data_IF_008143530704
#
_entry.id   IF_008143530704
#
_cell.length_a   1.000
_cell.length_b   1.000
_cell.length_c   1.000
_cell.angle_alpha   90.00
_cell.angle_beta   90.00
_cell.angle_gamma   90.00
#
_symmetry.space_group_name_H-M   'P 1'
#
loop_
_entity.id
_entity.type
_entity.pdbx_description
1 polymer ?
#
# COMPACT_ATOMS: atom_id res chain seq x y z
N UNK A 1 -58.39 -7.40 -46.87
CA UNK A 1 -57.44 -6.03 -46.47
C UNK A 1 -57.66 -5.40 -45.26
N UNK A 2 -56.67 -5.57 -43.95
CA UNK A 2 -56.22 -5.12 -43.28
C UNK A 2 -54.92 -5.13 -42.40
N UNK A 3 -54.10 -4.33 -43.13
CA UNK A 3 -52.76 -4.05 -42.98
C UNK A 3 -52.48 -3.27 -41.61
N UNK A 4 -52.38 -4.17 -40.80
CA UNK A 4 -52.21 -3.64 -39.34
C UNK A 4 -50.70 -3.17 -38.99
N UNK A 5 -50.59 -1.69 -39.30
CA UNK A 5 -49.42 -0.59 -39.26
C UNK A 5 -48.77 -0.79 -38.03
N UNK A 6 -48.39 -1.06 -37.71
CA UNK A 6 -47.01 -1.13 -36.30
C UNK A 6 -46.73 0.28 -36.06
N UNK A 7 -47.41 1.23 -36.02
CA UNK A 7 -46.48 2.31 -35.06
C UNK A 7 -45.55 1.68 -33.98
N UNK A 8 -44.41 1.50 -34.75
CA UNK A 8 -42.70 2.06 -33.91
C UNK A 8 -43.36 3.25 -32.99
N UNK A 9 -43.76 3.62 -32.05
CA UNK A 9 -43.27 4.45 -31.41
C UNK A 9 -42.12 4.82 -30.84
N UNK A 10 -41.10 5.82 -31.66
CA UNK A 10 -40.11 6.42 -31.79
C UNK A 10 -39.63 6.73 -30.17
N UNK A 11 -39.19 5.95 -29.78
CA UNK A 11 -39.14 6.15 -27.85
C UNK A 11 -37.58 7.41 -27.83
N UNK A 12 -37.80 8.54 -27.79
CA UNK A 12 -36.88 9.42 -27.45
C UNK A 12 -35.67 8.91 -26.89
N UNK A 13 -34.83 8.42 -27.45
CA UNK A 13 -33.67 7.53 -26.74
C UNK A 13 -32.55 8.52 -26.14
N UNK A 14 -32.67 8.79 -25.02
CA UNK A 14 -31.49 9.82 -24.44
C UNK A 14 -30.22 9.71 -24.95
N UNK A 15 -29.84 10.59 -25.52
CA UNK A 15 -28.38 10.48 -25.85
C UNK A 15 -27.37 9.60 -25.05
N UNK A 16 -26.59 8.94 -26.49
CA UNK A 16 -25.41 7.99 -24.94
C UNK A 16 -24.44 9.32 -24.35
N UNK A 17 -23.99 10.09 -24.69
CA UNK A 17 -23.30 11.07 -24.33
C UNK A 17 -23.59 11.40 -22.88
N UNK A 18 -25.23 11.56 -22.60
CA UNK A 18 -25.94 11.78 -21.79
C UNK A 18 -25.90 11.00 -20.73
N UNK A 19 -26.87 9.86 -21.22
CA UNK A 19 -26.19 8.46 -20.37
C UNK A 19 -24.94 8.29 -19.77
N UNK A 20 -23.78 8.22 -20.47
CA UNK A 20 -22.45 8.11 -20.29
C UNK A 20 -22.23 9.28 -18.68
N UNK A 21 -22.64 10.60 -18.94
CA UNK A 21 -22.41 11.21 -17.92
C UNK A 21 -23.59 11.41 -16.76
N UNK A 22 -24.48 10.49 -16.65
CA UNK A 22 -25.39 9.95 -15.55
C UNK A 22 -24.90 9.07 -14.66
N UNK A 23 -24.29 8.09 -15.69
CA UNK A 23 -23.46 7.05 -15.09
C UNK A 23 -22.69 7.42 -14.35
N UNK A 24 -22.06 8.08 -14.90
CA UNK A 24 -20.35 8.38 -14.15
C UNK A 24 -20.63 9.01 -12.68
N UNK A 25 -21.75 9.91 -12.68
CA UNK A 25 -21.73 10.27 -11.14
C UNK A 25 -22.92 9.20 -10.36
N UNK A 26 -23.30 7.98 -10.59
CA UNK A 26 -23.86 7.33 -9.93
C UNK A 26 -22.72 6.16 -8.87
N UNK A 27 -23.70 6.35 -7.52
CA UNK A 27 -22.24 5.80 -6.59
C UNK A 27 -22.46 3.91 -7.18
N UNK A 28 -20.98 3.61 -6.61
CA UNK A 28 -20.81 2.20 -7.43
C UNK A 28 -21.78 0.74 -7.23
N UNK A 29 -21.97 0.67 -6.08
CA UNK A 29 -22.89 0.16 -5.81
C UNK A 29 -24.35 -0.30 -7.20
N UNK A 30 -25.38 0.99 -6.95
CA UNK A 30 -26.00 1.66 -8.35
C UNK A 30 -25.79 0.97 -9.83
N UNK A 31 -24.34 1.05 -10.22
CA UNK A 31 -23.46 1.46 -11.40
C UNK A 31 -23.29 0.08 -11.79
N UNK A 32 -22.83 -1.41 -10.28
CA UNK A 32 -22.62 -2.69 -10.07
C UNK A 32 -24.18 -3.03 -10.58
N UNK A 33 -25.34 -2.98 -10.14
CA UNK A 33 -26.28 -3.24 -10.47
C UNK A 33 -27.30 -2.93 -11.89
N UNK A 34 -26.74 -2.13 -12.58
CA UNK A 34 -27.21 -1.44 -13.46
C UNK A 34 -26.46 -1.97 -14.49
N UNK A 35 -25.21 -2.60 -14.74
CA UNK A 35 -24.99 -3.96 -15.67
C UNK A 35 -25.87 -4.63 -16.01
N UNK A 36 -27.07 -4.86 -15.36
CA UNK A 36 -28.05 -5.73 -15.59
C UNK A 36 -28.81 -5.08 -16.65
N UNK A 37 -29.35 -4.17 -16.97
CA UNK A 37 -30.24 -2.93 -17.25
C UNK A 37 -30.25 -3.46 -18.89
N UNK A 38 -29.04 -3.32 -19.26
CA UNK A 38 -29.06 -3.95 -20.79
C UNK A 38 -27.55 -3.91 -21.33
N UNK A 39 -27.25 -4.86 -22.21
CA UNK A 39 -25.98 -5.13 -22.96
C UNK A 39 -24.91 -3.99 -23.57
N UNK A 40 -25.77 -2.92 -23.74
CA UNK A 40 -25.11 -1.74 -24.18
C UNK A 40 -24.69 -0.80 -22.58
N UNK A 41 -25.17 -0.98 -21.69
CA UNK A 41 -24.80 -0.26 -20.45
C UNK A 41 -24.07 -0.83 -19.62
N UNK A 42 -23.87 -2.76 -19.76
CA UNK A 42 -22.72 -3.70 -19.53
C UNK A 42 -21.31 -2.99 -20.19
N UNK A 43 -21.83 -3.01 -21.60
CA UNK A 43 -20.38 -2.85 -22.15
C UNK A 43 -19.82 -1.28 -21.76
N UNK A 44 -20.82 -0.58 -21.67
CA UNK A 44 -20.09 1.36 -21.24
C UNK A 44 -19.48 0.85 -20.34
N UNK A 45 -19.93 0.11 -19.21
CA UNK A 45 -19.80 0.24 -17.53
C UNK A 45 -18.32 -0.22 -17.51
N UNK A 46 -18.20 -1.00 -18.27
CA UNK A 46 -16.47 -1.82 -18.81
C UNK A 46 -15.32 -1.31 -19.49
N UNK A 47 -16.04 -0.46 -20.02
CA UNK A 47 -14.82 0.50 -20.78
C UNK A 47 -14.09 1.50 -20.43
N UNK A 48 -12.53 0.68 -20.60
CA UNK A 48 -11.61 1.70 -19.63
C UNK A 48 -11.70 3.49 -19.39
N UNK A 49 -11.93 4.02 -20.88
CA UNK A 49 -12.50 5.19 -19.80
C UNK A 49 -13.16 5.48 -19.23
N UNK A 50 -14.30 4.54 -19.31
CA UNK A 50 -15.95 4.66 -17.85
C UNK A 50 -14.87 4.61 -16.76
N UNK A 51 -14.26 3.54 -16.72
CA UNK A 51 -13.75 2.94 -15.17
C UNK A 51 -12.49 4.34 -14.57
N UNK A 52 -12.00 4.66 -15.72
CA UNK A 52 -11.26 5.72 -15.30
C UNK A 52 -11.81 7.06 -14.88
N UNK A 53 -12.93 7.43 -15.67
CA UNK A 53 -13.70 8.66 -15.29
C UNK A 53 -14.16 8.77 -13.51
N UNK A 54 -15.12 7.30 -13.81
CA UNK A 54 -15.43 6.64 -12.97
C UNK A 54 -14.63 7.12 -11.16
N UNK A 55 -13.89 6.06 -11.71
CA UNK A 55 -12.68 6.25 -10.78
C UNK A 55 -11.84 7.54 -10.07
N UNK A 56 -12.43 8.55 -10.78
CA UNK A 56 -11.54 10.09 -10.75
C UNK A 56 -12.44 10.92 -9.54
N UNK A 57 -13.78 10.41 -10.07
CA UNK A 57 -14.99 10.75 -9.23
C UNK A 57 -15.20 10.26 -7.53
N UNK A 58 -14.63 8.98 -7.22
CA UNK A 58 -14.54 8.26 -6.60
C UNK A 58 -14.42 9.07 -4.91
N UNK A 59 -14.97 8.54 -3.99
CA UNK A 59 -14.93 9.55 -2.74
C UNK A 59 -13.96 8.92 -2.18
N UNK A 60 -12.83 9.72 -1.12
CA UNK A 60 -11.35 8.37 -0.75
C UNK A 60 -12.40 7.99 0.48
N UNK A 61 -12.41 6.86 1.28
CA UNK A 61 -12.46 6.33 2.05
C UNK A 61 -11.22 5.75 2.81
N UNK A 62 -11.38 5.16 3.68
CA UNK A 62 -10.35 4.68 4.78
C UNK A 62 -10.33 2.90 5.01
N UNK A 63 -9.14 2.22 4.50
CA UNK A 63 -9.73 1.29 4.50
C UNK A 63 -8.77 0.48 5.43
N UNK A 64 -9.36 -0.30 6.65
CA UNK A 64 -9.36 -0.64 8.06
C UNK A 64 -8.95 -2.09 8.00
N UNK A 65 -7.69 -2.89 8.52
CA UNK A 65 -7.82 -4.06 9.14
C UNK A 65 -7.07 -4.82 10.09
N UNK A 66 -7.49 -5.70 10.43
CA UNK A 66 -6.14 -5.81 11.78
C UNK A 66 -5.58 -7.19 10.62
N UNK A 67 -4.46 -7.50 11.52
CA UNK A 67 -3.84 -8.46 10.84
C UNK A 67 -3.40 -9.83 11.50
N UNK A 68 -3.96 -11.15 10.99
CA UNK A 68 -4.13 -11.31 9.88
C UNK A 68 -5.84 -10.92 9.57
N UNK A 69 -5.72 -10.69 8.01
CA UNK A 69 -7.14 -9.87 7.49
C UNK A 69 -7.93 -10.97 7.46
N UNK A 70 -9.27 -10.73 8.77
CA UNK A 70 -10.63 -11.94 9.20
C UNK A 70 -11.61 -11.23 8.09
N UNK A 71 -11.66 -9.60 8.66
CA UNK A 71 -12.55 -9.03 7.57
C UNK A 71 -11.96 -7.39 7.16
N UNK A 72 -12.21 -6.93 6.42
CA UNK A 72 -11.61 -5.49 5.90
C UNK A 72 -13.03 -4.43 6.31
N UNK A 73 -12.78 -3.15 6.89
CA UNK A 73 -13.72 -2.38 7.07
C UNK A 73 -13.59 -1.20 6.11
N UNK A 74 -14.33 -0.32 5.73
CA UNK A 74 -14.10 0.85 4.62
C UNK A 74 -15.05 1.77 5.87
N UNK A 75 -14.55 2.94 6.28
CA UNK A 75 -14.82 4.08 7.18
C UNK A 75 -14.83 5.14 5.72
N UNK A 76 -15.92 6.31 6.69
CA UNK A 76 -15.58 7.87 5.94
C UNK A 76 -14.64 8.64 6.37
N UNK A 77 -14.04 8.87 6.21
CA UNK A 77 -12.95 10.20 6.49
C UNK A 77 -14.18 11.28 7.24
N UNK A 78 -14.93 11.15 8.14
CA UNK A 78 -15.30 12.16 8.87
C UNK A 78 -14.70 12.05 10.15
N UNK A 79 -15.51 13.22 11.10
CA UNK A 79 -15.54 13.03 12.39
C UNK A 79 -15.63 11.86 13.44
N UNK A 80 -16.79 10.81 13.08
CA UNK A 80 -16.64 9.88 13.57
C UNK A 80 -15.59 8.73 13.39
N UNK A 81 -15.28 8.95 12.31
CA UNK A 81 -14.92 7.52 11.37
C UNK A 81 -16.07 6.41 10.95
N UNK A 82 -17.12 6.67 10.31
CA UNK A 82 -18.48 6.10 10.56
C UNK A 82 -18.13 5.16 9.78
N UNK A 83 -18.43 3.64 9.68
CA UNK A 83 -18.37 2.39 9.23
C UNK A 83 -19.19 2.47 7.83
N UNK A 84 -18.95 2.81 6.56
CA UNK A 84 -19.14 2.75 5.75
C UNK A 84 -19.84 1.42 5.30
N UNK A 85 -19.22 0.22 5.44
CA UNK A 85 -19.64 -0.92 4.84
C UNK A 85 -18.35 -2.28 5.29
N UNK A 86 -18.98 -3.22 6.11
CA UNK A 86 -17.76 -4.02 6.31
C UNK A 86 -17.67 -5.30 5.01
N UNK A 87 -16.71 -5.82 4.37
CA UNK A 87 -16.39 -6.62 3.77
C UNK A 87 -16.08 -7.58 3.79
N UNK A 88 -16.63 -8.81 3.73
CA UNK A 88 -15.92 -9.95 4.10
C UNK A 88 -15.16 -10.67 2.52
N UNK A 89 -14.61 -10.82 2.91
CA UNK A 89 -13.56 -11.95 2.62
C UNK A 89 -13.46 -12.99 2.91
N UNK A 90 -14.42 -14.01 2.21
CA UNK A 90 -14.84 -15.24 2.75
C UNK A 90 -13.71 -16.30 2.12
N UNK A 91 -12.60 -16.22 3.25
CA UNK A 91 -11.52 -17.82 2.83
C UNK A 91 -11.19 -17.77 4.44
N UNK A 92 -10.71 -19.25 4.45
CA UNK A 92 -10.70 -20.13 6.02
C UNK A 92 -9.28 -20.00 6.15
N UNK A 93 -8.62 -18.98 5.73
CA UNK A 93 -7.11 -18.21 5.74
C UNK A 93 -6.50 -17.28 6.01
N UNK A 94 -5.37 -16.77 6.89
CA UNK A 94 -5.24 -15.11 7.60
C UNK A 94 -4.16 -14.72 6.20
N UNK A 95 -4.87 -13.71 5.88
CA UNK A 95 -4.07 -12.97 4.47
C UNK A 95 -3.40 -11.57 5.11
N UNK A 96 -2.57 -11.01 4.56
CA UNK A 96 -2.02 -9.80 5.26
C UNK A 96 -2.66 -8.76 3.76
N UNK A 97 -3.25 -7.70 4.13
CA UNK A 97 -2.76 -6.68 3.09
C UNK A 97 -1.33 -5.97 2.43
N UNK A 98 -0.81 -6.06 1.76
CA UNK A 98 0.61 -5.83 1.01
C UNK A 98 0.61 -4.22 0.64
N UNK A 99 -0.72 -3.73 0.20
CA UNK A 99 -0.93 -2.50 -0.72
C UNK A 99 -2.42 -3.00 -1.16
N UNK A 100 -2.65 -1.34 -1.94
CA UNK A 100 -4.31 -1.07 -2.44
C UNK A 100 -3.73 0.34 -3.15
N UNK A 101 -4.47 0.08 -4.66
CA UNK A 101 -4.38 1.12 -5.66
C UNK A 101 -5.01 1.16 -6.73
N UNK A 102 -6.03 2.26 -6.38
CA UNK A 102 -7.06 2.35 -7.60
C UNK A 102 -7.90 1.62 -7.29
N UNK A 103 -8.43 1.22 -5.99
CA UNK A 103 -9.46 -0.01 -5.71
C UNK A 103 -9.51 -1.12 -5.68
N UNK A 104 -8.42 -1.69 -6.20
CA UNK A 104 -7.56 -2.79 -6.39
C UNK A 104 -6.59 -3.01 -5.00
N UNK A 105 -7.02 -4.26 -4.16
CA UNK A 105 -5.77 -4.84 -3.23
C UNK A 105 -5.42 -6.09 -3.08
N UNK A 106 -3.75 -5.56 -2.88
CA UNK A 106 -2.91 -6.86 -3.39
C UNK A 106 -3.20 -7.98 -1.74
N UNK A 107 -3.12 -8.71 -1.71
CA UNK A 107 -3.09 -9.81 -0.59
C UNK A 107 -1.89 -10.59 -0.87
N UNK A 108 -1.11 -11.03 0.64
CA UNK A 108 -0.33 -12.03 0.87
C UNK A 108 -1.06 -13.08 1.84
N UNK A 109 -0.81 -14.33 1.50
CA UNK A 109 -0.82 -15.45 2.44
C UNK A 109 0.20 -15.87 3.56
N UNK A 110 0.05 -15.91 5.05
CA UNK A 110 0.88 -15.71 5.78
C UNK A 110 1.66 -17.59 6.05
N UNK A 111 1.12 -18.41 5.66
CA UNK A 111 1.60 -20.09 5.79
C UNK A 111 2.09 -20.63 4.69
N UNK A 112 2.98 -21.47 5.32
CA UNK A 112 3.76 -22.22 3.83
C UNK A 112 3.30 -23.03 3.37
N UNK A 113 2.11 -23.78 3.48
CA UNK A 113 1.48 -25.13 2.70
C UNK A 113 0.60 -24.36 1.58
N UNK A 114 0.53 -23.29 1.10
CA UNK A 114 0.23 -22.68 0.02
C UNK A 114 1.91 -22.75 -1.12
N UNK A 115 1.71 -23.76 -1.83
CA UNK A 115 2.42 -24.13 -2.74
C UNK A 115 2.29 -23.18 -3.95
N UNK A 116 2.45 -22.01 -4.25
CA UNK A 116 2.76 -21.54 -5.34
C UNK A 116 1.71 -20.03 -5.42
N UNK A 117 0.63 -19.86 -4.60
CA UNK A 117 -0.41 -19.21 -4.72
C UNK A 117 -0.81 -18.44 -3.69
N UNK A 118 0.42 -17.58 -3.59
CA UNK A 118 0.33 -16.44 -2.22
C UNK A 118 -0.30 -15.54 -2.53
N UNK A 119 -0.42 -14.84 -3.66
CA UNK A 119 -0.62 -13.20 -4.03
C UNK A 119 -1.89 -13.38 -5.14
N UNK A 120 -2.57 -12.92 -4.15
CA UNK A 120 -3.94 -12.22 -5.04
C UNK A 120 -4.20 -10.52 -4.80
N UNK A 121 -4.85 -10.63 -6.42
CA UNK A 121 -5.02 -9.19 -6.54
C UNK A 121 -6.52 -9.29 -6.20
N UNK A 122 -7.27 -8.47 -5.53
CA UNK A 122 -8.93 -8.24 -5.20
C UNK A 122 -9.55 -6.87 -5.49
N UNK A 123 -10.47 -6.82 -6.25
CA UNK A 123 -11.06 -5.87 -6.11
C UNK A 123 -12.52 -5.64 -5.39
N UNK A 124 -12.76 -5.38 -4.40
CA UNK A 124 -13.68 -5.60 -3.24
C UNK A 124 -14.77 -5.23 -3.90
N UNK A 125 -14.93 -3.91 -4.22
CA UNK A 125 -16.39 -2.92 -4.64
C UNK A 125 -17.04 -3.51 -5.82
N UNK A 126 -16.36 -5.03 -6.73
CA UNK A 126 -16.85 -5.94 -7.48
C UNK A 126 -16.82 -7.17 -7.09
N UNK A 127 -16.39 -7.90 -6.16
CA UNK A 127 -15.96 -8.85 -5.37
C UNK A 127 -15.61 -9.94 -6.63
N UNK A 128 -14.66 -9.27 -7.24
CA UNK A 128 -13.70 -10.17 -8.24
C UNK A 128 -12.41 -10.51 -7.67
N UNK A 129 -11.70 -11.67 -7.73
CA UNK A 129 -10.29 -11.97 -7.10
C UNK A 129 -9.61 -12.61 -8.20
N UNK A 130 -8.51 -11.96 -8.20
CA UNK A 130 -7.07 -13.13 -8.77
C UNK A 130 -6.23 -13.30 -8.24
N UNK A 131 -6.20 -15.26 -8.49
CA UNK A 131 -4.69 -15.66 -8.13
C UNK A 131 -3.76 -14.93 -8.94
N UNK A 132 -2.51 -14.84 -8.35
CA UNK A 132 -1.70 -15.13 -9.48
C UNK A 132 -0.75 -16.13 -9.38
N UNK A 133 -0.63 -16.41 -10.43
CA UNK A 133 0.38 -17.64 -10.90
C UNK A 133 1.68 -17.32 -10.30
N UNK A 134 1.71 -18.77 -9.78
CA UNK A 134 3.27 -19.03 -9.16
C UNK A 134 4.43 -18.37 -10.36
N UNK A 135 5.71 -17.32 -9.45
CA UNK A 135 6.32 -17.06 -10.35
C UNK A 135 7.17 -18.16 -10.82
N UNK A 136 8.39 -18.04 -11.61
CA UNK A 136 8.44 -19.09 -12.37
C UNK A 136 10.08 -19.37 -11.60
N UNK A 137 10.32 -18.78 -10.69
CA UNK A 137 12.39 -19.32 -10.49
C UNK A 137 12.51 -19.49 -9.22
N UNK A 138 11.45 -19.09 -8.15
CA UNK A 138 12.03 -18.97 -6.73
C UNK A 138 11.04 -19.56 -5.94
N UNK A 139 10.94 -20.29 -5.05
CA UNK A 139 10.72 -21.37 -3.92
C UNK A 139 10.05 -19.82 -2.82
N UNK A 140 9.08 -19.97 -2.93
CA UNK A 140 8.12 -19.94 -1.44
C UNK A 140 8.48 -19.58 0.25
N UNK A 141 10.19 -19.78 0.05
CA UNK A 141 10.80 -19.10 1.11
C UNK A 141 11.17 -17.75 1.84
N UNK A 142 11.48 -17.13 0.65
CA UNK A 142 12.82 -16.20 0.68
C UNK A 142 11.89 -14.83 1.28
N UNK A 143 12.81 -13.55 2.00
CA UNK A 143 12.03 -12.44 2.18
C UNK A 143 11.72 -11.82 0.94
N UNK A 144 10.59 -11.18 1.07
CA UNK A 144 10.51 -10.71 -0.30
C UNK A 144 9.62 -9.17 -0.30
N UNK A 145 10.19 -8.05 -0.79
CA UNK A 145 9.44 -6.93 -1.18
C UNK A 145 8.21 -7.25 -2.16
N UNK A 146 7.05 -7.10 -1.92
CA UNK A 146 5.86 -6.37 -2.31
C UNK A 146 5.31 -5.30 -3.06
N UNK A 147 5.38 -5.10 -4.35
CA UNK A 147 4.26 -3.75 -4.17
C UNK A 147 2.99 -4.10 -5.20
N UNK A 148 2.16 -2.92 -5.50
CA UNK A 148 0.94 -2.56 -6.07
C UNK A 148 0.94 -1.74 -6.07
N UNK A 149 0.89 -0.82 -8.11
CA UNK A 149 0.49 0.37 -8.56
C UNK A 149 0.44 0.04 -10.04
N UNK A 150 -0.22 0.98 -10.41
CA UNK A 150 -1.40 1.43 -11.41
C UNK A 150 -0.20 2.17 -12.99
N UNK A 151 0.06 1.66 -13.73
CA UNK A 151 0.62 2.28 -14.80
C UNK A 151 -0.21 3.03 -15.72
N UNK A 152 -0.51 4.13 -15.74
CA UNK A 152 -1.58 4.76 -16.67
C UNK A 152 -1.16 4.92 -18.23
N UNK A 153 0.06 4.62 -18.46
CA UNK A 153 0.74 4.35 -19.49
C UNK A 153 0.00 3.21 -20.42
N UNK A 154 0.70 1.96 -20.11
CA UNK A 154 0.10 0.66 -20.32
C UNK A 154 -1.28 0.30 -20.43
N UNK A 155 -2.04 1.27 -19.51
CA UNK A 155 -3.41 0.65 -18.48
C UNK A 155 -3.71 -1.12 -17.91
N UNK A 156 -2.48 -0.43 -17.38
CA UNK A 156 -1.69 -2.13 -16.48
C UNK A 156 -1.80 -2.00 -14.93
N UNK A 157 -2.71 -3.12 -14.26
CA UNK A 157 -2.19 -3.00 -12.71
C UNK A 157 -0.48 -3.80 -12.50
N UNK A 158 0.21 -3.55 -11.83
CA UNK A 158 1.56 -4.09 -12.10
C UNK A 158 1.48 -4.29 -10.46
N UNK A 159 2.32 -5.69 -10.56
CA UNK A 159 2.43 -6.20 -8.79
C UNK A 159 4.43 -6.33 -9.10
N UNK A 160 5.20 -5.45 -9.09
CA UNK A 160 6.77 -5.98 -8.75
C UNK A 160 6.74 -6.77 -7.09
N UNK A 161 8.38 -7.54 -7.13
CA UNK A 161 8.54 -8.35 -6.41
C UNK A 161 10.41 -8.09 -6.21
N UNK A 162 10.62 -7.77 -5.62
CA UNK A 162 12.06 -7.91 -4.75
C UNK A 162 12.26 -8.99 -3.92
N UNK A 163 13.16 -10.49 -4.58
CA UNK A 163 13.08 -11.64 -4.10
C UNK A 163 14.40 -11.26 -3.60
N UNK A 164 15.03 -11.73 -2.36
CA UNK A 164 16.32 -12.12 -1.89
C UNK A 164 16.90 -13.65 -1.67
N UNK A 165 18.11 -13.86 -2.44
CA UNK A 165 18.27 -15.38 -2.82
C UNK A 165 19.06 -16.20 -1.76
N UNK A 166 19.48 -15.33 -0.52
CA UNK A 166 20.62 -15.94 0.27
C UNK A 166 21.97 -15.15 0.17
N UNK A 167 22.70 -14.83 1.26
CA UNK A 167 23.73 -14.37 1.51
C UNK A 167 25.25 -15.15 0.71
N UNK A 168 24.70 -16.63 0.15
CA UNK A 168 25.75 -17.09 -0.72
C UNK A 168 25.66 -17.11 -2.36
N UNK A 169 24.82 -16.39 -2.84
CA UNK A 169 24.38 -15.94 -4.35
C UNK A 169 25.41 -14.96 -4.98
N UNK A 170 25.67 -15.01 -5.79
CA UNK A 170 25.91 -13.81 -6.42
C UNK A 170 26.06 -12.74 -6.92
N UNK A 171 23.81 -12.77 -7.14
CA UNK A 171 23.25 -11.83 -7.07
C UNK A 171 21.92 -11.85 -6.24
N UNK A 172 22.47 -11.09 -5.18
CA UNK A 172 21.72 -11.72 -3.77
C UNK A 172 20.44 -11.27 -3.77
N UNK A 173 20.00 -10.60 -5.01
CA UNK A 173 18.70 -10.00 -4.96
C UNK A 173 18.29 -10.11 -6.45
N UNK A 174 16.94 -10.70 -7.12
CA UNK A 174 15.91 -10.69 -7.85
C UNK A 174 15.42 -9.75 -8.24
N UNK A 175 14.44 -9.05 -9.36
CA UNK A 175 13.46 -8.26 -9.14
C UNK A 175 12.45 -9.10 -10.60
N UNK A 176 11.44 -9.24 -10.21
CA UNK A 176 10.53 -9.30 -11.10
C UNK A 176 8.84 -8.50 -11.15
N UNK A 177 8.13 -8.66 -12.24
CA UNK A 177 7.01 -7.79 -11.35
C UNK A 177 5.65 -8.81 -12.40
N UNK A 178 4.46 -9.38 -12.08
CA UNK A 178 3.33 -9.49 -12.99
C UNK A 178 2.69 -8.41 -13.31
N UNK A 179 2.28 -8.50 -14.27
CA UNK A 179 1.58 -7.42 -15.78
C UNK A 179 -0.14 -8.21 -15.25
N UNK A 180 -0.94 -7.33 -15.23
CA UNK A 180 -2.25 -8.15 -15.21
C UNK A 180 -2.93 -8.15 -16.44
N UNK A 181 -2.47 -7.10 -17.77
CA UNK A 181 -2.56 -7.34 -18.84
C UNK A 181 -2.37 -8.60 -19.82
N UNK A 182 -1.06 -9.16 -19.22
CA UNK A 182 -0.18 -10.06 -19.91
C UNK A 182 -0.89 -11.45 -19.21
N UNK A 183 -1.12 -10.93 -17.97
CA UNK A 183 -1.39 -12.44 -17.05
C UNK A 183 0.09 -13.09 -16.64
N UNK A 184 0.88 -12.38 -16.45
CA UNK A 184 2.05 -13.29 -16.30
C UNK A 184 3.39 -12.71 -15.75
N UNK A 185 4.49 -13.48 -15.27
CA UNK A 185 5.60 -12.42 -14.57
C UNK A 185 7.11 -12.29 -15.56
N UNK A 186 6.93 -11.32 -15.38
CA UNK A 186 8.47 -10.50 -15.98
C UNK A 186 9.39 -12.10 -16.09
N UNK A 187 10.59 -11.68 -16.93
CA UNK A 187 11.72 -12.53 -16.65
C UNK A 187 12.46 -11.99 -15.29
N UNK A 188 13.45 -13.18 -14.52
CA UNK A 188 14.57 -12.31 -13.84
C UNK A 188 15.27 -11.22 -14.38
N UNK A 189 15.25 -9.82 -13.60
CA UNK A 189 16.24 -9.00 -13.98
C UNK A 189 17.42 -8.99 -12.11
N UNK A 190 17.89 -9.09 -12.64
CA UNK A 190 19.52 -8.65 -11.92
C UNK A 190 19.49 -7.32 -11.95
N UNK A 191 18.64 -6.35 -11.23
CA UNK A 191 18.71 -5.09 -11.33
C UNK A 191 20.13 -4.53 -10.47
N UNK A 192 20.06 -4.72 -8.82
CA UNK A 192 20.71 -4.48 -7.86
C UNK A 192 22.05 -4.15 -8.25
N UNK A 193 22.76 -4.80 -9.09
CA UNK A 193 23.92 -4.96 -9.49
C UNK A 193 24.88 -3.47 -10.49
N UNK A 194 23.77 -2.91 -10.61
CA UNK A 194 23.73 -1.80 -11.63
C UNK A 194 23.39 -0.08 -10.74
N UNK A 195 22.74 -0.23 -9.65
CA UNK A 195 22.44 1.12 -8.88
C UNK A 195 23.28 0.78 -7.55
N UNK A 196 23.52 -0.32 -7.19
CA UNK A 196 24.39 0.20 -6.03
C UNK A 196 25.85 -0.54 -6.33
N UNK A 197 26.28 0.40 -6.54
CA UNK A 197 27.97 0.19 -7.18
C UNK A 197 28.93 -0.77 -6.11
N UNK A 198 28.63 -1.42 -5.06
CA UNK A 198 29.33 -2.20 -4.29
C UNK A 198 28.35 -3.70 -3.97
N UNK A 199 28.86 -4.68 -4.14
CA UNK A 199 28.17 -5.88 -4.39
C UNK A 199 28.31 -6.11 -2.67
N UNK A 200 29.33 -6.01 -2.02
CA UNK A 200 29.29 -6.19 -0.37
C UNK A 200 28.26 -5.52 0.35
N UNK A 201 27.99 -3.96 -0.51
CA UNK A 201 26.80 -3.21 0.28
C UNK A 201 25.41 -4.04 0.01
N UNK A 202 25.22 -4.92 -0.91
CA UNK A 202 23.96 -5.30 -1.11
C UNK A 202 23.71 -6.31 -0.14
N UNK A 203 24.79 -7.10 -0.03
CA UNK A 203 24.59 -8.80 0.78
C UNK A 203 24.38 -8.06 2.67
N UNK A 204 24.88 -6.94 2.97
CA UNK A 204 24.27 -6.42 4.05
C UNK A 204 22.57 -5.66 4.28
N UNK A 205 21.93 -5.37 3.19
CA UNK A 205 20.69 -4.87 3.21
C UNK A 205 19.95 -6.07 3.84
N UNK A 206 18.90 -5.53 4.59
CA UNK A 206 17.89 -6.50 5.09
C UNK A 206 16.61 -5.55 4.82
N UNK A 207 15.74 -6.87 4.51
CA UNK A 207 14.05 -6.63 3.89
C UNK A 207 13.52 -6.26 5.37
N UNK A 208 13.11 -5.66 5.92
CA UNK A 208 11.91 -5.85 6.95
C UNK A 208 10.90 -5.68 6.41
N UNK A 209 9.65 -6.83 6.68
CA UNK A 209 8.26 -6.97 5.94
C UNK A 209 7.43 -6.46 6.17
N UNK A 210 7.23 -5.38 7.30
CA UNK A 210 5.91 -4.99 7.42
C UNK A 210 6.49 -2.88 6.86
N UNK A 211 5.17 -2.78 6.30
CA UNK A 211 4.90 -1.00 5.88
C UNK A 211 6.03 -0.41 5.20
N UNK A 212 6.56 -0.55 4.47
CA UNK A 212 7.77 0.13 4.12
C UNK A 212 7.10 0.60 2.10
N UNK A 213 6.03 0.03 2.00
CA UNK A 213 5.67 1.03 1.08
C UNK A 213 4.47 2.35 0.82
N UNK A 214 5.38 3.06 -0.08
CA UNK A 214 4.56 3.91 -0.71
C UNK A 214 4.59 4.19 -2.10
N UNK A 215 3.17 4.61 -2.39
CA UNK A 215 3.07 5.15 -3.55
C UNK A 215 2.85 6.32 -4.08
N UNK A 216 3.46 7.41 -5.09
CA UNK A 216 3.51 8.73 -5.13
C UNK A 216 4.29 8.72 -7.00
N UNK A 217 3.28 9.40 -7.71
CA UNK A 217 3.36 9.97 -9.13
C UNK A 217 3.70 9.11 -9.91
N UNK A 218 3.09 7.42 -9.78
CA UNK A 218 3.53 6.44 -10.61
C UNK A 218 5.08 5.83 -10.05
N UNK A 219 5.39 6.28 -8.85
CA UNK A 219 6.45 5.08 -8.56
C UNK A 219 6.20 4.70 -7.35
N UNK A 220 6.71 3.57 -6.78
CA UNK A 220 6.37 2.55 -5.90
C UNK A 220 8.14 3.14 -5.19
N UNK A 221 7.80 3.27 -3.99
CA UNK A 221 9.24 3.70 -3.23
C UNK A 221 9.21 2.29 -2.19
N UNK A 222 10.50 1.71 -1.34
CA UNK A 222 10.91 0.58 -0.66
C UNK A 222 11.98 1.43 0.36
N UNK A 223 11.63 1.20 1.89
CA UNK A 223 12.43 1.32 2.78
C UNK A 223 13.45 0.32 2.69
N UNK A 224 14.43 0.57 2.66
CA UNK A 224 16.05 -0.86 2.79
C UNK A 224 16.57 -0.20 3.92
N UNK A 225 17.57 -0.98 4.60
CA UNK A 225 18.52 -1.30 5.18
C UNK A 225 19.60 -1.51 5.58
N UNK A 226 20.59 -1.39 6.10
CA UNK A 226 21.92 -2.03 5.63
C UNK A 226 21.88 -2.37 7.14
N UNK A 227 22.64 -3.49 6.77
CA UNK A 227 23.40 -4.09 8.33
C UNK A 227 24.53 -4.11 8.94
N UNK A 228 24.19 -3.40 10.15
CA UNK A 228 25.52 -3.18 11.07
C UNK A 228 26.12 -4.53 11.78
N UNK A 229 27.07 -4.39 11.60
CA UNK A 229 27.89 -6.06 12.39
C UNK A 229 27.30 -6.16 13.68
N UNK A 230 27.15 -4.69 14.79
CA UNK A 230 26.72 -4.25 16.16
C UNK A 230 25.41 -4.88 16.41
N UNK A 231 24.39 -5.34 15.33
CA UNK A 231 22.96 -5.95 15.34
C UNK A 231 23.09 -7.28 15.22
N UNK A 232 24.27 -7.63 15.61
CA UNK A 232 24.88 -9.45 15.03
C UNK A 232 24.88 -9.73 16.97
N UNK A 233 25.13 -9.06 17.94
CA UNK A 233 24.98 -9.52 19.47
C UNK A 233 23.53 -9.03 19.94
N UNK A 234 22.84 -8.25 19.57
CA UNK A 234 21.76 -8.36 20.28
C UNK A 234 20.47 -9.15 19.74
N UNK A 235 20.56 -9.73 18.11
CA UNK A 235 19.84 -10.78 17.78
C UNK A 235 19.94 -12.63 17.77
N UNK A 236 20.97 -12.23 18.80
CA UNK A 236 21.27 -13.84 18.78
C UNK A 236 20.34 -14.15 20.74
N UNK A 237 20.05 -12.86 21.52
CA UNK A 237 19.13 -12.98 22.46
C UNK A 237 17.66 -12.96 22.20
N UNK A 238 17.07 -12.36 21.04
CA UNK A 238 15.68 -12.43 20.54
C UNK A 238 15.14 -13.48 20.36
N UNK A 239 15.91 -14.70 20.34
CA UNK A 239 15.47 -15.83 19.96
C UNK A 239 14.85 -16.57 21.11
N UNK A 240 14.45 -16.32 22.06
CA UNK A 240 13.79 -16.98 23.23
C UNK A 240 13.09 -16.15 24.32
N UNK A 241 12.08 -15.36 23.73
CA UNK A 241 11.37 -14.65 24.31
C UNK A 241 10.23 -14.36 24.11
N UNK A 242 8.83 -14.80 24.56
CA UNK A 242 7.46 -14.83 24.54
C UNK A 242 6.80 -13.46 23.66
N UNK A 243 6.35 -13.31 22.57
CA UNK A 243 5.38 -12.51 22.00
C UNK A 243 4.84 -11.14 22.60
N UNK A 244 5.72 -10.30 22.86
CA UNK A 244 5.94 -8.64 23.28
C UNK A 244 7.10 -8.42 23.26
N UNK A 245 7.26 -7.10 22.12
CA UNK A 245 7.72 -6.09 21.51
C UNK A 245 9.33 -6.13 21.21
N UNK A 246 8.94 -6.11 20.12
CA UNK A 246 9.69 -5.01 18.99
C UNK A 246 11.75 -5.47 18.92
N UNK A 247 12.05 -4.94 17.52
CA UNK A 247 12.96 -5.64 16.87
C UNK A 247 14.59 -4.46 17.17
N UNK A 248 15.62 -5.14 16.82
CA UNK A 248 16.60 -4.31 17.15
C UNK A 248 16.66 -2.86 16.89
N UNK A 249 17.63 -2.13 17.72
CA UNK A 249 18.28 -0.69 17.14
C UNK A 249 18.61 -0.44 15.79
N UNK A 250 18.04 0.22 14.90
CA UNK A 250 18.58 0.61 13.61
C UNK A 250 19.30 1.90 13.83
N UNK A 251 20.77 1.55 13.68
CA UNK A 251 21.71 3.15 13.69
C UNK A 251 20.84 4.16 12.18
N UNK A 252 21.15 5.21 12.48
CA UNK A 252 20.63 6.68 11.38
C UNK A 252 21.09 6.25 9.96
N UNK A 253 22.22 5.21 9.62
CA UNK A 253 23.15 5.97 8.66
C UNK A 253 22.62 4.62 7.41
N UNK A 254 21.81 3.79 7.61
CA UNK A 254 21.78 2.46 6.92
C UNK A 254 20.09 2.37 6.01
N UNK A 255 19.68 3.80 5.80
CA UNK A 255 18.09 3.25 5.10
C UNK A 255 18.28 4.29 3.34
N UNK A 256 18.00 3.06 2.64
CA UNK A 256 17.50 3.64 1.36
C UNK A 256 16.41 3.85 1.00
N UNK A 257 15.94 4.86 0.45
CA UNK A 257 14.35 4.76 -0.78
C UNK A 257 14.76 4.07 -1.70
N UNK A 258 14.31 3.17 -1.75
CA UNK A 258 15.04 2.33 -3.13
C UNK A 258 13.60 2.96 -4.03
N UNK A 259 13.30 3.54 -5.32
CA UNK A 259 12.13 3.87 -6.19
C UNK A 259 12.14 2.65 -7.06
N UNK A 260 10.77 2.27 -7.68
CA UNK A 260 10.46 1.79 -9.21
C UNK A 260 9.63 2.49 -9.62
N UNK A 261 10.02 3.02 -10.99
CA UNK A 261 9.11 3.73 -11.97
C UNK A 261 7.90 2.59 -12.57
N UNK A 262 6.74 2.20 -12.53
CA UNK A 262 5.87 1.28 -12.96
C UNK A 262 6.08 2.08 -14.75
N UNK A 263 6.12 2.76 -15.30
CA UNK A 263 5.94 3.43 -16.74
C UNK A 263 7.17 3.25 -17.41
N UNK A 264 7.90 2.88 -17.30
CA UNK A 264 9.94 2.61 -18.37
C UNK A 264 10.26 1.36 -17.21
N UNK A 265 9.73 0.99 -16.36
CA UNK A 265 10.08 -0.45 -15.52
C UNK A 265 12.06 -0.35 -15.29
N UNK A 266 11.95 0.80 -14.60
CA UNK A 266 13.30 1.93 -13.71
C UNK A 266 13.57 1.81 -12.77
N UNK A 267 14.71 1.00 -11.78
CA UNK A 267 14.13 1.87 -10.51
C UNK A 267 15.45 3.24 -10.39
N UNK A 268 15.45 3.76 -9.37
CA UNK A 268 16.32 5.21 -8.60
C UNK A 268 16.26 4.70 -7.26
N UNK A 269 17.14 5.39 -6.91
CA UNK A 269 17.20 5.98 -5.23
C UNK A 269 16.87 7.11 -4.91
N UNK A 270 16.28 7.35 -3.50
CA UNK A 270 15.92 8.53 -2.96
C UNK A 270 17.06 8.72 -1.71
N UNK A 271 17.57 9.52 -1.70
CA UNK A 271 18.19 9.68 -0.06
C UNK A 271 17.32 10.09 0.91
N UNK A 272 17.26 9.77 1.92
CA UNK A 272 16.36 10.25 3.18
C UNK A 272 16.81 11.70 3.80
N UNK A 273 16.25 12.46 4.44
CA UNK A 273 15.97 13.50 5.12
C UNK A 273 18.11 14.03 5.39
N UNK A 274 18.32 15.13 5.28
CA UNK A 274 19.92 15.15 5.85
C UNK A 274 19.69 15.29 7.66
N UNK A 275 18.79 15.60 8.33
CA UNK A 275 18.32 15.79 9.52
C UNK A 275 19.12 13.96 10.19
N UNK A 276 19.09 13.25 8.94
CA UNK A 276 18.96 11.63 9.41
C UNK A 276 20.63 11.23 9.19
N UNK A 277 21.54 12.47 8.98
CA UNK A 277 22.94 12.08 8.76
C UNK A 277 23.60 11.65 9.92
N UNK A 278 22.64 12.81 11.14
CA UNK A 278 23.06 12.70 12.43
C UNK A 278 23.08 11.29 13.69
N UNK A 279 24.78 10.92 13.34
CA UNK A 279 24.22 9.73 14.40
C UNK A 279 24.14 9.92 15.63
N UNK A 280 23.76 10.76 16.34
CA UNK A 280 23.92 10.72 17.79
C UNK A 280 22.40 10.48 18.41
N UNK A 281 21.63 10.61 17.31
CA UNK A 281 19.96 10.00 17.45
C UNK A 281 19.69 8.41 17.50
N UNK A 282 19.10 8.36 18.36
CA UNK A 282 18.62 6.64 18.76
C UNK A 282 17.14 6.43 17.86
N UNK A 283 17.07 6.10 16.32
CA UNK A 283 16.05 5.53 15.96
C UNK A 283 15.58 3.68 16.22
N UNK A 284 14.76 3.95 16.97
CA UNK A 284 13.69 2.53 16.76
C UNK A 284 13.06 1.87 15.56
N UNK A 285 12.28 2.83 15.17
CA UNK A 285 11.72 2.37 13.50
C UNK A 285 11.78 3.54 12.44
N UNK A 286 11.34 3.20 10.88
CA UNK A 286 10.96 4.26 10.71
C UNK A 286 9.90 3.70 9.37
N UNK A 287 9.08 4.51 8.78
CA UNK A 287 8.69 3.94 7.75
C UNK A 287 8.32 5.18 6.38
N UNK A 288 7.54 4.71 5.23
CA UNK A 288 7.58 5.79 4.35
C UNK A 288 5.69 5.40 4.04
N UNK A 289 5.46 7.00 3.86
CA UNK A 289 3.76 6.61 3.64
C UNK A 289 3.78 8.18 2.60
N UNK A 290 2.55 8.03 2.39
CA UNK A 290 1.39 9.27 1.08
C UNK A 290 0.82 10.69 2.26
N UNK A 291 1.42 11.26 2.45
CA UNK A 291 1.04 12.69 3.23
C UNK A 291 0.43 13.84 2.42
N UNK A 292 -0.88 14.32 2.05
CA UNK A 292 -1.19 15.54 1.16
C UNK A 292 -0.46 15.15 -0.07
N UNK A 293 -0.77 13.93 -0.67
CA UNK A 293 0.03 13.88 -1.70
C UNK A 293 1.82 13.53 -2.06
N UNK A 294 2.16 13.98 -1.04
CA UNK A 294 3.57 14.13 -1.18
C UNK A 294 3.70 12.07 -0.16
N UNK A 295 5.65 12.45 -0.42
CA UNK A 295 6.08 11.27 -0.12
C UNK A 295 6.58 11.44 1.33
N UNK A 296 6.08 10.60 2.42
CA UNK A 296 6.14 10.92 3.32
C UNK A 296 7.00 10.36 4.10
N UNK A 297 8.61 10.31 5.01
CA UNK A 297 9.11 9.28 5.40
C UNK A 297 8.68 10.14 7.51
N UNK A 298 8.61 9.10 7.96
CA UNK A 298 8.21 8.93 9.59
C UNK A 298 9.01 7.94 10.13
N UNK A 299 9.26 8.86 10.82
CA UNK A 299 10.84 8.40 12.13
C UNK A 299 10.53 8.29 14.15
N UNK A 300 10.85 7.15 14.53
CA UNK A 300 11.00 7.11 15.87
C UNK A 300 11.69 6.96 16.56
N UNK A 301 11.80 7.72 17.34
CA UNK A 301 13.39 8.33 18.26
C UNK A 301 12.66 8.01 19.62
N UNK A 302 13.84 7.25 20.04
CA UNK A 302 13.38 6.87 21.55
C UNK A 302 14.02 7.70 22.52
N UNK A 303 13.52 8.46 23.42
CA UNK A 303 13.41 9.54 24.28
C UNK A 303 14.38 9.32 25.37
N UNK A 304 15.78 9.39 25.42
CA UNK A 304 16.75 9.35 26.83
C UNK A 304 16.32 9.71 28.20
N UNK A 305 16.21 8.66 28.67
CA UNK A 305 15.36 9.05 30.44
C UNK A 305 13.84 8.93 30.77
N UNK A 306 13.59 8.72 29.31
CA UNK A 306 11.61 8.81 29.59
C UNK A 306 11.38 7.29 28.83
N UNK A 307 10.21 6.81 29.24
CA UNK A 307 8.88 6.29 28.67
C UNK A 307 8.75 6.43 27.25
N UNK A 308 8.84 7.51 27.02
CA UNK A 308 8.17 7.99 25.69
C UNK A 308 9.05 7.99 24.37
N UNK A 309 8.33 8.18 23.04
CA UNK A 309 8.83 8.08 21.57
C UNK A 309 8.52 9.72 21.10
N UNK A 310 9.58 9.75 20.45
CA UNK A 310 8.91 11.24 19.37
C UNK A 310 9.25 10.38 17.81
N UNK A 311 7.56 10.51 17.34
CA UNK A 311 7.72 10.28 15.77
C UNK A 311 7.53 11.81 15.05
N UNK A 312 8.62 11.96 14.24
CA UNK A 312 9.12 12.63 13.35
C UNK A 312 8.16 12.38 11.45
N UNK A 313 7.45 13.27 11.03
CA UNK A 313 7.02 13.19 10.22
C UNK A 313 7.45 14.18 9.04
N UNK A 314 8.14 13.56 8.09
CA UNK A 314 8.38 14.43 7.14
C UNK A 314 8.26 14.04 5.44
N UNK A 315 7.83 15.22 5.01
CA UNK A 315 7.23 15.41 3.75
C UNK A 315 8.65 15.59 2.46
N UNK A 316 8.61 15.50 1.26
CA UNK A 316 9.57 15.85 0.41
C UNK A 316 8.76 16.54 -0.68
N UNK A 317 8.73 17.63 -0.03
CA UNK A 317 8.00 19.11 -1.17
C UNK A 317 8.57 18.78 -2.41
N UNK A 318 9.33 18.42 -2.93
CA UNK A 318 9.98 18.25 -4.42
C UNK A 318 10.18 17.20 -4.67
N UNK A 319 9.63 16.58 -5.37
CA UNK A 319 9.90 14.88 -5.46
C UNK A 319 11.00 14.70 -6.23
N UNK A 320 11.92 14.14 -5.58
CA UNK A 320 13.45 13.82 -5.92
C UNK A 320 14.44 14.31 -6.02
N UNK A 321 14.36 15.47 -4.95
CA UNK A 321 15.04 16.81 -3.75
C UNK A 321 15.37 16.38 -2.87
N UNK A 322 16.65 16.13 -2.33
CA UNK A 322 16.80 16.16 -0.83
C UNK A 322 16.55 17.32 -0.48
N UNK A 323 16.95 18.25 -0.61
CA UNK A 323 16.81 19.63 0.44
C UNK A 323 15.67 20.18 0.37
N UNK A 324 14.44 19.51 -0.65
CA UNK A 324 13.08 19.77 -0.18
C UNK A 324 12.36 18.93 0.45
N UNK A 325 12.63 18.04 1.90
CA UNK A 325 12.97 17.23 2.48
C UNK A 325 12.44 18.56 3.87
N UNK A 326 11.22 18.22 4.30
CA UNK A 326 10.53 19.39 5.22
C UNK A 326 9.70 18.85 6.82
N UNK A 327 10.18 18.53 7.71
CA UNK A 327 9.55 18.57 8.81
C UNK A 327 8.54 19.04 8.79
N UNK A 328 7.37 18.21 8.65
CA UNK A 328 5.98 18.88 8.59
C UNK A 328 5.17 18.44 10.21
N UNK A 329 5.42 17.26 11.20
CA UNK A 329 5.21 17.54 12.59
C UNK A 329 6.45 16.63 13.77
N UNK A 330 6.28 16.98 14.67
CA UNK A 330 7.06 16.56 15.97
C UNK A 330 6.31 16.10 16.88
N UNK A 331 5.81 15.14 17.01
CA UNK A 331 4.77 14.22 18.12
C UNK A 331 5.58 13.48 19.01
N UNK A 332 5.53 13.91 20.30
CA UNK A 332 5.90 13.39 21.64
C UNK A 332 4.91 12.48 22.25
N UNK A 333 5.08 11.23 22.03
CA UNK A 333 3.89 10.40 22.61
C UNK A 333 4.45 9.43 23.76
N UNK A 334 3.88 9.06 24.90
CA UNK A 334 3.80 8.32 26.22
C UNK A 334 3.84 6.74 25.46
N UNK A 335 3.70 6.55 24.80
CA UNK A 335 3.64 5.17 24.07
C UNK A 335 4.18 5.04 22.29
N UNK A 336 4.64 3.52 21.54
CA UNK A 336 4.57 3.29 20.24
C UNK A 336 3.05 3.43 19.73
N UNK A 337 3.04 4.26 18.66
CA UNK A 337 1.83 4.33 17.66
C UNK A 337 2.82 4.80 16.44
N UNK A 338 2.53 4.18 15.36
CA UNK A 338 2.32 4.60 13.93
C UNK A 338 1.50 5.44 13.52
N UNK A 339 1.86 6.18 12.33
CA UNK A 339 0.89 6.95 11.35
C UNK A 339 0.44 6.18 10.28
N UNK A 340 -0.90 6.20 10.33
CA UNK A 340 -0.91 5.37 9.01
C UNK A 340 -1.67 6.18 8.22
N UNK A 341 -2.57 6.99 8.67
CA UNK A 341 -3.69 7.97 7.44
C UNK A 341 -3.45 9.18 8.30
N UNK A 342 -2.92 10.02 7.20
CA UNK A 342 -3.31 11.61 7.15
C UNK A 342 -5.10 12.03 7.17
N UNK A 343 -5.59 12.64 7.72
CA UNK A 343 -7.24 13.09 7.40
C UNK A 343 -7.63 13.98 6.70
N UNK A 344 -8.30 14.34 6.27
CA UNK A 344 -9.25 15.60 5.38
C UNK A 344 -9.26 16.43 6.48
N UNK A 345 -9.71 16.39 8.07
CA UNK A 345 -9.41 17.59 8.83
C UNK A 345 -7.99 17.90 9.50
N UNK A 346 -7.12 16.93 9.08
CA UNK A 346 -6.00 17.38 9.27
C UNK A 346 -5.14 16.21 10.74
N UNK A 347 -6.00 16.01 11.29
CA UNK A 347 -5.31 14.86 12.53
C UNK A 347 -4.65 12.97 11.57
N UNK A 348 -3.89 12.49 12.22
CA UNK A 348 -3.39 12.02 11.91
C UNK A 348 -3.70 10.56 13.11
N UNK A 349 -3.93 9.68 12.14
CA UNK A 349 -4.42 8.36 12.41
C UNK A 349 -2.84 7.56 12.83
N UNK A 350 -2.85 6.68 14.21
CA UNK A 350 -1.97 6.25 14.85
C UNK A 350 -2.53 5.22 15.36
N UNK A 351 -1.64 4.15 14.71
CA UNK A 351 -2.18 2.91 14.73
C UNK A 351 -1.04 2.41 16.59
N UNK A 352 -1.91 1.74 17.18
CA UNK A 352 -1.06 0.52 18.12
C UNK A 352 -0.61 1.44 19.63
N UNK A 353 -1.54 2.22 19.63
CA UNK A 353 -1.83 2.98 20.52
C UNK A 353 -2.22 2.20 22.19
N UNK A 354 -1.65 2.37 23.00
CA UNK A 354 -2.21 1.59 24.53
C UNK A 354 -2.62 0.45 24.04
N UNK A 355 -1.83 -0.40 24.14
CA UNK A 355 -2.70 -2.04 23.60
C UNK A 355 -3.29 -2.09 22.18
N UNK A 356 -3.36 -1.92 21.33
CA UNK A 356 -3.42 -2.17 20.12
C UNK A 356 -4.91 -1.02 19.67
N UNK A 357 -5.16 -0.13 19.51
CA UNK A 357 -6.06 0.72 20.04
C UNK A 357 -5.54 1.99 18.19
N UNK A 358 -6.46 2.32 17.50
CA UNK A 358 -6.57 3.50 17.03
C UNK A 358 -6.88 4.42 17.41
N UNK A 359 -5.78 5.84 17.28
CA UNK A 359 -6.63 6.92 17.83
C UNK A 359 -6.49 7.73 16.73
N UNK A 360 -6.79 9.07 16.96
CA UNK A 360 -6.85 10.34 16.13
C UNK A 360 -6.37 11.15 16.72
N UNK A 361 -4.48 11.50 16.56
CA UNK A 361 -3.98 12.94 16.97
C UNK A 361 -3.91 13.87 16.03
N UNK A 362 -4.31 14.99 16.99
CA UNK A 362 -4.25 16.69 16.65
C UNK A 362 -2.22 17.05 16.84
N UNK A 363 -1.84 16.69 15.76
CA UNK A 363 -0.25 17.05 15.23
C UNK A 363 0.52 18.38 16.02
N UNK A 364 -0.90 19.50 15.99
CA UNK A 364 0.19 20.93 16.05
C UNK A 364 -0.59 20.74 18.16
N UNK A 365 -1.38 20.38 18.39
CA UNK A 365 -1.65 20.51 19.79
C UNK A 365 -1.67 19.13 20.46
N UNK A 366 -0.92 17.97 20.65
CA UNK A 366 -0.49 16.44 20.58
C UNK A 366 -1.68 15.94 21.63
N UNK A 367 -2.73 16.62 21.02
CA UNK A 367 -4.61 16.14 21.44
C UNK A 367 -4.49 14.83 20.61
N UNK A 368 -4.89 13.52 21.55
CA UNK A 368 -5.28 12.19 21.29
C UNK A 368 -6.28 11.79 20.95
N UNK A 369 -6.97 11.23 20.79
CA UNK A 369 -8.57 11.09 20.39
C UNK A 369 -8.50 9.91 20.64
N UNK A 370 -9.34 9.16 21.41
CA UNK A 370 -9.64 7.65 20.80
C UNK A 370 -10.61 7.46 20.29
N UNK A 371 -10.49 6.79 19.08
CA UNK A 371 -11.55 6.44 17.78
C UNK A 371 -12.79 5.65 18.29
N UNK A 372 -12.32 4.50 19.41
CA UNK A 372 -13.25 3.39 19.75
C UNK A 372 -12.99 2.42 18.61
N UNK A 373 -11.64 2.49 17.80
CA UNK A 373 -11.51 1.11 17.01
C UNK A 373 -10.23 0.63 17.65
N UNK A 374 -10.03 -0.29 17.30
CA UNK A 374 -8.78 -1.43 17.45
C UNK A 374 -7.86 -0.97 16.18
N UNK A 375 -6.44 -1.11 16.02
CA UNK A 375 -5.44 -1.73 14.81
C UNK A 375 -4.13 -1.41 15.70
N UNK A 376 -3.97 -2.72 15.39
CA UNK A 376 -2.45 -3.13 16.31
C UNK A 376 -1.37 -2.47 14.98
N UNK A 377 -0.46 -1.94 15.86
CA UNK A 377 0.73 -1.77 15.44
C UNK A 377 1.21 -2.70 14.03
N UNK A 378 0.88 -3.53 13.76
CA UNK A 378 1.26 -4.10 12.55
C UNK A 378 -0.33 -4.25 11.56
N UNK A 379 -1.48 -3.95 11.74
CA UNK A 379 -2.41 -3.56 11.25
C UNK A 379 -2.49 -2.66 9.86
N UNK A 380 -3.26 -2.85 9.13
CA UNK A 380 -2.91 -1.70 7.84
C UNK A 380 -4.10 -1.07 7.73
N UNK A 381 -3.63 0.31 7.94
CA UNK A 381 -4.81 1.29 7.34
C UNK A 381 -4.13 2.60 6.44
N UNK A 382 -5.06 2.40 5.32
CA UNK A 382 -4.78 3.60 4.21
C UNK A 382 -5.88 4.21 3.75
N UNK A 383 -5.94 5.38 2.95
CA UNK A 383 -6.89 5.58 1.84
C UNK A 383 -7.29 4.39 0.87
N UNK A 384 -8.10 4.15 0.39
CA UNK A 384 -8.80 3.36 -0.51
C UNK A 384 -10.00 4.22 -0.80
N UNK A 385 -10.31 3.52 -2.62
CA UNK A 385 -11.40 4.27 -3.45
C UNK A 385 -12.10 3.09 -3.82
N UNK A 386 -13.53 3.18 -3.75
CA UNK A 386 -13.71 2.05 -4.55
C UNK A 386 -14.08 1.99 -6.48
N UNK A 387 -14.06 0.86 -6.78
CA UNK A 387 -13.37 1.13 -8.44
C UNK A 387 -14.11 -0.08 -9.07
N UNK A 388 -14.52 0.35 -10.30
CA UNK A 388 -14.81 -0.28 -11.38
C UNK A 388 -13.76 -1.26 -12.26
N UNK A 389 -12.70 -1.41 -11.19
CA UNK A 389 -11.07 -2.00 -12.24
C UNK A 389 -11.24 -3.31 -12.55
N UNK A 390 -11.40 -3.97 -13.43
CA UNK A 390 -11.24 -5.47 -13.95
C UNK A 390 -10.07 -5.86 -13.31
N UNK A 391 -10.27 -7.29 -13.38
CA UNK A 391 -9.23 -8.64 -12.89
C UNK A 391 -9.33 -9.35 -14.29
N UNK A 392 -10.40 -9.52 -14.73
CA UNK A 392 -10.41 -10.50 -15.67
C UNK A 392 -10.27 -9.13 -17.16
N UNK A 393 -9.39 -9.51 -17.61
CA UNK A 393 -9.03 -8.76 -19.45
C UNK A 393 -8.92 -9.72 -20.56
#
# INVERSE_FOLDING_TARGET
MERKVAEEVKRDRIPEHLVTKILLKTPIKSILRFRCVSQSWNSLITLPYFIKEHLANAKPLILRTENPVVSLSLLLDNEGLDRSSQMEFHRPHSFEIVASCNGVVLLRGRYHEFDGRRLILWNPSIKKTLYLPPPRSYASTVTTLLGLGYDPRSDDYKVPRIVRLGNSAEHPFVFQFFSLNSGSWSENVDFFSNSLENKDALRSIFISCYDNQAMVNGVIHWLLNHRDGIAMEMSSVATEMSSDRWSPVVPHNNVIVLTFHLSNDTFGEIRVPECFDDTTKWVTCSTISVFKDLLSFNVFEHVSYSRGFNCEIWVMEQYGVRESWTRLYKIEMLHIARPVVLRSNGEILMAGYRSDRLVSCQPLTHRIRDTGLELSTNGYAAYFVQSLALLDK
#
